data_IF_474991747031
#
_entry.id   IF_474991747031
#
_cell.length_a   1.000
_cell.length_b   1.000
_cell.length_c   1.000
_cell.angle_alpha   90.00
_cell.angle_beta   90.00
_cell.angle_gamma   90.00
#
_symmetry.space_group_name_H-M   'P 1'
#
loop_
_entity.id
_entity.type
_entity.pdbx_description
1 polymer ?
#
# COMPACT_ATOMS: atom_id res chain seq x y z
N UNK A 1 -0.58 -24.49 36.71
CA UNK A 1 -1.66 -23.69 36.23
C UNK A 1 -1.14 -22.76 35.05
N UNK A 2 -1.44 -22.93 33.51
CA UNK A 2 -1.00 -22.17 32.48
C UNK A 2 -1.95 -21.18 31.93
N UNK A 3 -1.74 -19.99 32.07
CA UNK A 3 -2.62 -19.96 31.27
C UNK A 3 -2.41 -19.15 30.07
N UNK A 4 -3.14 -19.76 28.87
CA UNK A 4 -2.80 -18.96 27.46
C UNK A 4 -3.65 -17.87 26.68
N UNK A 5 -2.81 -17.11 26.52
CA UNK A 5 -3.75 -15.82 26.39
C UNK A 5 -3.96 -16.31 24.67
N UNK A 6 -5.01 -16.76 23.86
CA UNK A 6 -4.94 -16.29 22.54
C UNK A 6 -5.44 -14.91 22.02
N UNK A 7 -4.83 -14.43 21.22
CA UNK A 7 -5.01 -13.65 20.35
C UNK A 7 -5.98 -14.00 19.26
N UNK A 8 -6.81 -13.06 18.85
CA UNK A 8 -7.77 -13.50 17.74
C UNK A 8 -7.25 -12.97 16.21
N UNK A 9 -6.68 -13.56 15.71
CA UNK A 9 -5.90 -13.37 13.89
C UNK A 9 -7.41 -12.47 13.31
N UNK A 10 -7.37 -11.23 13.04
CA UNK A 10 -8.19 -10.77 12.17
C UNK A 10 -7.36 -11.33 10.54
N UNK A 11 -8.51 -11.90 10.26
CA UNK A 11 -8.46 -12.72 8.84
C UNK A 11 -9.17 -11.50 8.13
N UNK A 12 -7.92 -11.33 6.79
CA UNK A 12 -8.77 -9.80 6.04
C UNK A 12 -10.18 -10.36 4.93
N UNK A 13 -10.76 -10.47 5.60
CA UNK A 13 -12.25 -10.54 4.33
C UNK A 13 -13.14 -9.77 5.17
N UNK A 14 -13.30 -9.27 6.37
CA UNK A 14 -14.66 -8.88 6.60
C UNK A 14 -14.43 -7.40 5.70
N UNK A 15 -15.36 -7.13 4.59
CA UNK A 15 -16.10 -6.35 3.75
C UNK A 15 -16.61 -5.07 4.60
N UNK A 16 -16.01 -4.00 4.25
CA UNK A 16 -16.80 -2.71 4.83
C UNK A 16 -17.82 -2.63 4.72
N UNK A 17 -19.07 -3.08 5.41
CA UNK A 17 -20.34 -2.77 4.70
C UNK A 17 -20.45 -1.14 5.71
N UNK A 18 -20.63 -0.48 4.95
CA UNK A 18 -21.00 1.21 4.67
C UNK A 18 -22.26 1.17 5.63
N UNK A 19 -22.28 1.51 6.88
CA UNK A 19 -23.57 1.41 7.47
C UNK A 19 -24.56 2.96 6.88
N UNK A 20 -25.71 2.82 6.34
CA UNK A 20 -26.16 3.49 5.46
C UNK A 20 -26.92 3.98 6.71
N UNK A 21 -27.05 5.27 7.28
CA UNK A 21 -28.17 6.11 8.02
C UNK A 21 -29.01 5.92 7.98
N UNK A 22 -30.01 5.16 7.60
CA UNK A 22 -31.87 5.33 8.18
C UNK A 22 -32.05 6.80 8.34
N UNK A 23 -32.30 7.95 7.67
CA UNK A 23 -33.39 8.94 8.16
C UNK A 23 -34.62 8.59 7.90
N UNK A 24 -35.96 7.67 8.54
CA UNK A 24 -36.99 7.53 8.41
C UNK A 24 -38.03 9.23 9.05
N UNK A 25 -38.02 9.29 7.84
CA UNK A 25 -39.20 10.51 8.33
C UNK A 25 -39.91 10.59 6.73
N UNK A 26 -40.63 10.09 6.66
CA UNK A 26 -41.91 10.41 5.60
C UNK A 26 -42.51 11.24 6.19
N UNK A 27 -42.79 12.29 4.97
CA UNK A 27 -44.14 13.33 4.96
C UNK A 27 -44.48 13.49 3.62
N UNK A 28 -45.48 12.54 2.80
CA UNK A 28 -46.57 12.54 1.85
C UNK A 28 -46.80 13.78 1.41
N UNK A 29 -47.09 13.98 -0.01
CA UNK A 29 -48.30 15.01 -0.31
C UNK A 29 -47.62 16.67 -0.70
N UNK A 30 -48.78 17.02 -1.93
CA UNK A 30 -48.05 17.16 -3.17
C UNK A 30 -48.06 18.09 -3.86
N UNK A 31 -48.38 17.90 -5.09
CA UNK A 31 -47.69 19.63 -6.21
C UNK A 31 -49.37 19.42 -6.06
N UNK A 32 -49.44 20.78 -6.05
CA UNK A 32 -50.72 21.52 -5.88
C UNK A 32 -50.40 23.23 -6.73
N UNK A 33 -50.53 23.79 -7.72
CA UNK A 33 -50.33 25.50 -7.97
C UNK A 33 -51.62 26.22 -7.71
N UNK A 34 -51.87 27.07 -6.97
CA UNK A 34 -52.71 28.23 -7.03
C UNK A 34 -51.79 29.15 -6.68
N UNK A 35 -51.79 30.45 -7.64
CA UNK A 35 -51.39 31.66 -6.87
C UNK A 35 -52.37 32.43 -6.72
N UNK A 36 -52.31 33.17 -5.30
CA UNK A 36 -52.69 34.30 -5.56
C UNK A 36 -51.87 35.04 -4.06
N UNK A 37 -51.61 36.40 -3.97
CA UNK A 37 -51.01 37.57 -3.50
C UNK A 37 -51.09 37.75 -2.07
N UNK A 38 -50.57 38.51 -1.62
CA UNK A 38 -50.19 39.52 -0.45
C UNK A 38 -48.78 39.36 0.31
N UNK A 39 -47.81 39.04 -0.01
CA UNK A 39 -46.62 39.12 0.58
C UNK A 39 -45.79 40.12 0.96
N UNK A 40 -45.94 40.51 2.20
CA UNK A 40 -45.25 41.99 2.55
C UNK A 40 -43.33 41.79 2.45
N UNK A 41 -42.85 42.41 2.33
CA UNK A 41 -41.35 42.32 2.36
C UNK A 41 -40.91 41.90 3.29
N UNK A 42 -40.68 40.68 3.02
CA UNK A 42 -39.89 39.36 3.99
C UNK A 42 -37.89 39.34 3.75
N UNK A 43 -37.44 39.08 4.93
CA UNK A 43 -35.79 39.66 5.33
C UNK A 43 -35.21 39.18 3.86
N UNK A 44 -34.64 39.41 3.13
CA UNK A 44 -33.59 38.89 1.74
C UNK A 44 -32.01 38.27 2.60
N UNK A 45 -31.90 38.79 3.82
CA UNK A 45 -30.65 38.29 4.41
C UNK A 45 -29.99 37.03 4.56
N UNK A 46 -30.64 36.02 4.88
CA UNK A 46 -31.08 34.68 5.07
C UNK A 46 -30.50 33.51 4.02
N UNK A 47 -31.67 34.00 3.11
CA UNK A 47 -31.57 33.07 1.68
C UNK A 47 -30.27 33.47 0.90
N UNK A 48 -30.16 33.99 0.41
CA UNK A 48 -28.97 34.86 -0.38
C UNK A 48 -27.44 33.87 0.64
N UNK A 49 -27.65 34.05 1.54
CA UNK A 49 -26.06 33.08 2.51
C UNK A 49 -26.45 31.66 1.91
N UNK A 50 -27.66 31.06 2.18
CA UNK A 50 -27.66 29.19 1.81
C UNK A 50 -27.39 29.74 0.41
N UNK A 51 -27.94 30.16 -0.51
CA UNK A 51 -27.18 29.98 -1.91
C UNK A 51 -25.63 30.17 -2.56
N UNK A 52 -25.25 31.22 -1.47
CA UNK A 52 -23.96 31.19 -1.89
C UNK A 52 -23.03 30.15 -1.12
N UNK A 53 -23.50 29.71 0.32
CA UNK A 53 -22.71 28.64 0.58
C UNK A 53 -22.64 26.93 -0.25
N UNK A 54 -24.49 27.09 -0.65
CA UNK A 54 -24.21 26.08 -1.76
C UNK A 54 -23.29 26.27 -3.27
N UNK A 55 -23.19 27.33 -3.50
CA UNK A 55 -22.45 27.71 -4.71
C UNK A 55 -20.73 27.38 -4.65
N UNK A 56 -19.93 27.71 -2.88
CA UNK A 56 -19.05 27.59 -2.86
C UNK A 56 -18.75 26.21 -2.64
N UNK A 57 -19.93 25.73 -1.87
CA UNK A 57 -19.39 24.41 -1.81
C UNK A 57 -19.40 23.32 -2.80
N UNK A 58 -20.22 23.48 -4.25
CA UNK A 58 -20.09 23.23 -5.32
C UNK A 58 -18.88 23.08 -6.20
N UNK A 59 -18.28 24.67 -6.06
CA UNK A 59 -16.87 24.69 -6.85
C UNK A 59 -16.08 24.29 -5.89
N UNK A 60 -15.89 23.87 -4.39
CA UNK A 60 -14.86 23.25 -3.69
C UNK A 60 -15.07 21.82 -4.14
N UNK A 61 -16.17 21.20 -4.04
CA UNK A 61 -16.16 19.79 -5.13
C UNK A 61 -15.94 19.60 -6.00
N UNK A 62 -16.06 20.40 -7.61
CA UNK A 62 -15.57 20.72 -8.78
C UNK A 62 -13.93 20.14 -8.92
N UNK A 63 -13.42 21.12 -7.69
CA UNK A 63 -11.81 21.38 -7.71
C UNK A 63 -11.39 19.93 -7.69
N UNK A 64 -11.90 19.34 -6.31
CA UNK A 64 -11.42 18.08 -5.93
C UNK A 64 -11.50 17.06 -6.64
N UNK A 65 -13.29 17.19 -7.66
CA UNK A 65 -13.16 15.92 -8.73
C UNK A 65 -11.90 15.90 -9.39
N UNK A 66 -11.32 17.29 -10.05
CA UNK A 66 -10.59 17.53 -11.14
C UNK A 66 -9.32 17.27 -10.43
N UNK A 67 -9.10 17.50 -9.15
CA UNK A 67 -7.49 17.12 -8.57
C UNK A 67 -7.51 15.74 -8.47
N UNK A 68 -8.41 14.94 -8.18
CA UNK A 68 -8.71 13.47 -8.20
C UNK A 68 -8.74 12.70 -9.40
N UNK A 69 -9.02 13.37 -10.82
CA UNK A 69 -8.87 12.37 -11.70
C UNK A 69 -7.51 13.14 -12.30
N UNK A 70 -6.77 14.38 -12.09
CA UNK A 70 -5.62 14.30 -12.37
C UNK A 70 -4.78 13.45 -11.99
N UNK A 71 -4.89 12.84 -10.75
CA UNK A 71 -4.26 12.23 -9.83
C UNK A 71 -3.74 10.80 -10.52
N UNK A 72 -5.04 10.67 -11.15
CA UNK A 72 -5.77 9.52 -11.46
C UNK A 72 -4.72 9.17 -12.92
N UNK A 73 -4.64 10.36 -13.49
CA UNK A 73 -4.07 10.48 -14.96
C UNK A 73 -2.76 10.60 -14.28
N UNK A 74 -2.14 10.69 -13.95
CA UNK A 74 -0.50 11.09 -13.66
C UNK A 74 0.10 9.41 -12.95
N UNK A 75 -1.03 9.00 -11.96
CA UNK A 75 -0.78 7.80 -11.73
C UNK A 75 -0.62 6.43 -12.99
N UNK A 76 -1.56 6.52 -13.86
CA UNK A 76 -1.74 5.55 -15.38
C UNK A 76 -0.19 5.95 -15.89
N UNK A 77 0.13 7.24 -16.17
CA UNK A 77 1.26 7.96 -16.79
C UNK A 77 2.66 6.76 -16.32
N UNK A 78 2.35 7.22 -14.96
CA UNK A 78 3.49 6.57 -14.29
C UNK A 78 3.59 5.12 -14.60
N UNK A 79 2.63 4.49 -14.37
CA UNK A 79 2.53 2.75 -14.19
C UNK A 79 3.01 2.54 -16.21
N UNK A 80 2.48 3.61 -16.62
CA UNK A 80 2.62 3.34 -18.24
C UNK A 80 4.32 3.12 -18.17
N UNK A 81 5.23 4.32 -18.50
CA UNK A 81 6.47 4.59 -18.27
C UNK A 81 7.18 3.29 -17.32
N UNK A 82 6.74 3.10 -15.78
CA UNK A 82 7.46 1.53 -15.73
C UNK A 82 7.26 0.36 -16.29
N UNK A 83 5.82 0.03 -17.09
CA UNK A 83 5.72 -1.11 -17.76
C UNK A 83 7.28 -1.08 -18.73
N UNK A 84 7.12 0.11 -19.65
CA UNK A 84 8.33 0.60 -20.41
C UNK A 84 9.35 0.14 -20.12
N UNK A 85 10.09 0.54 -19.30
CA UNK A 85 10.99 0.81 -18.80
C UNK A 85 11.24 -0.90 -18.11
N UNK A 86 10.61 -1.76 -18.13
CA UNK A 86 10.70 -2.91 -17.28
C UNK A 86 10.82 -4.00 -18.75
N UNK A 87 10.23 -3.52 -19.58
CA UNK A 87 10.35 -4.31 -21.04
C UNK A 87 11.95 -3.86 -21.81
N UNK A 88 12.14 -2.53 -21.73
CA UNK A 88 13.71 -2.23 -22.05
C UNK A 88 14.64 -3.18 -21.89
N UNK A 89 14.25 -3.53 -20.24
CA UNK A 89 15.57 -4.25 -19.28
C UNK A 89 15.55 -5.69 -19.80
N UNK A 90 14.46 -6.18 -20.14
CA UNK A 90 14.33 -7.80 -20.50
C UNK A 90 15.35 -7.40 -22.07
N UNK A 91 14.36 -7.06 -22.76
CA UNK A 91 14.85 -6.68 -24.02
C UNK A 91 16.44 -6.82 -24.33
N UNK A 92 17.15 -5.61 -23.33
CA UNK A 92 18.50 -5.41 -22.97
C UNK A 92 19.34 -6.94 -22.73
N UNK A 93 18.36 -7.52 -21.30
CA UNK A 93 18.81 -8.59 -20.92
C UNK A 93 19.15 -9.91 -21.98
N UNK A 94 17.99 -10.23 -22.68
CA UNK A 94 17.68 -10.93 -24.47
C UNK A 94 18.94 -10.90 -24.82
N UNK A 95 19.26 -9.81 -25.20
CA UNK A 95 20.28 -9.60 -26.18
C UNK A 95 21.75 -9.46 -25.66
N UNK A 96 21.74 -9.32 -24.57
CA UNK A 96 23.22 -9.81 -23.81
C UNK A 96 23.46 -11.18 -23.70
N UNK A 97 22.56 -11.89 -23.38
CA UNK A 97 22.06 -13.49 -23.31
C UNK A 97 22.57 -14.07 -25.03
N UNK A 98 21.81 -13.60 -25.94
CA UNK A 98 22.18 -13.53 -27.19
C UNK A 98 23.45 -13.83 -27.80
N UNK A 99 24.46 -12.47 -27.33
CA UNK A 99 25.53 -12.47 -27.72
C UNK A 99 26.82 -13.05 -26.82
N UNK A 100 26.50 -13.37 -25.45
CA UNK A 100 27.12 -14.60 -24.64
C UNK A 100 26.61 -16.14 -25.25
N UNK A 101 25.83 -15.95 -25.81
CA UNK A 101 25.53 -17.54 -26.59
C UNK A 101 26.42 -17.73 -27.78
N UNK A 102 26.47 -16.40 -28.56
CA UNK A 102 27.11 -16.48 -29.94
C UNK A 102 28.59 -16.43 -29.58
N UNK A 103 29.01 -15.70 -28.82
CA UNK A 103 30.78 -16.06 -28.40
C UNK A 103 30.82 -17.37 -27.51
N UNK A 104 29.71 -18.05 -27.14
CA UNK A 104 30.55 -20.00 -26.72
C UNK A 104 30.34 -20.70 -28.19
N UNK A 105 29.37 -19.68 -28.97
CA UNK A 105 29.29 -21.28 -29.87
C UNK A 105 30.56 -20.82 -31.07
N UNK A 106 31.01 -19.51 -31.11
CA UNK A 106 32.70 -19.11 -32.27
C UNK A 106 33.80 -20.12 -31.25
N UNK A 107 33.50 -20.35 -29.77
CA UNK A 107 35.01 -20.93 -29.06
C UNK A 107 34.42 -22.31 -28.70
N UNK A 108 33.86 -22.89 -29.81
CA UNK A 108 33.59 -24.60 -29.35
C UNK A 108 34.08 -25.17 -30.66
N UNK A 109 35.45 -25.61 -30.16
CA UNK A 109 35.76 -26.23 -31.14
C UNK A 109 35.36 -27.32 -32.22
N UNK A 110 35.50 -27.04 -33.71
CA UNK A 110 34.78 -28.04 -34.79
C UNK A 110 35.05 -29.34 -34.54
N UNK A 111 35.97 -29.71 -34.03
CA UNK A 111 36.18 -31.28 -33.95
C UNK A 111 36.09 -31.95 -32.39
N UNK A 112 35.31 -32.41 -32.00
CA UNK A 112 34.54 -33.25 -30.70
C UNK A 112 36.59 -33.96 -29.98
N UNK A 113 36.93 -33.74 -29.02
CA UNK A 113 37.95 -34.15 -28.25
C UNK A 113 38.35 -35.88 -28.97
N UNK A 114 38.60 -36.32 -29.32
CA UNK A 114 39.01 -38.36 -29.74
C UNK A 114 38.93 -38.58 -28.15
N UNK A 115 39.80 -37.89 -27.26
CA UNK A 115 39.92 -38.53 -25.96
C UNK A 115 38.35 -38.69 -24.75
N UNK A 116 37.27 -38.57 -25.71
CA UNK A 116 36.68 -38.27 -24.83
C UNK A 116 35.68 -39.75 -25.11
N UNK A 117 35.67 -40.02 -26.39
CA UNK A 117 35.34 -41.65 -27.32
C UNK A 117 36.09 -42.54 -26.69
N UNK A 118 37.10 -42.54 -26.31
CA UNK A 118 38.07 -43.81 -25.60
C UNK A 118 37.50 -44.39 -24.48
N UNK A 119 36.62 -43.63 -23.42
CA UNK A 119 36.35 -44.35 -22.29
C UNK A 119 34.79 -44.17 -22.46
N UNK A 120 33.87 -44.28 -23.44
CA UNK A 120 33.01 -44.69 -23.48
C UNK A 120 33.18 -46.51 -23.86
N UNK A 121 32.70 -46.77 -22.97
CA UNK A 121 32.26 -48.05 -22.79
C UNK A 121 30.87 -47.84 -23.22
N UNK A 122 30.39 -48.80 -24.64
CA UNK A 122 29.19 -48.72 -24.85
C UNK A 122 28.33 -49.14 -23.90
N UNK A 123 27.40 -48.93 -23.19
CA UNK A 123 26.53 -49.43 -22.10
C UNK A 123 25.43 -50.08 -23.23
N UNK A 124 25.49 -51.48 -23.25
CA UNK A 124 24.89 -52.75 -23.80
C UNK A 124 23.07 -51.63 -24.06
N UNK A 125 22.80 -51.67 -25.59
CA UNK A 125 21.48 -50.67 -25.87
C UNK A 125 19.96 -51.19 -25.29
N UNK A 126 20.17 -51.30 -24.25
CA UNK A 126 19.19 -52.03 -23.49
C UNK A 126 18.85 -51.46 -21.95
N UNK A 127 19.61 -49.98 -21.57
CA UNK A 127 19.59 -49.24 -20.62
C UNK A 127 18.92 -47.52 -21.27
N UNK A 128 17.60 -47.54 -20.54
CA UNK A 128 17.23 -46.01 -20.89
C UNK A 128 17.79 -44.93 -20.20
N UNK A 129 18.55 -44.13 -20.83
CA UNK A 129 19.16 -42.93 -20.56
C UNK A 129 17.86 -42.55 -19.66
N UNK A 130 18.64 -42.20 -17.93
CA UNK A 130 18.00 -41.81 -16.68
C UNK A 130 18.39 -40.31 -16.89
N UNK A 131 16.89 -39.29 -17.50
CA UNK A 131 16.88 -38.13 -17.74
C UNK A 131 16.59 -37.43 -15.91
N UNK A 132 18.12 -37.11 -15.65
CA UNK A 132 18.05 -36.60 -14.28
C UNK A 132 16.95 -35.06 -14.35
N UNK A 133 15.77 -34.92 -14.03
CA UNK A 133 15.20 -33.90 -13.81
C UNK A 133 15.75 -32.91 -13.11
N UNK A 134 16.52 -31.71 -13.29
CA UNK A 134 16.94 -30.31 -12.37
C UNK A 134 15.85 -30.11 -12.20
N UNK A 135 15.32 -30.36 -10.72
CA UNK A 135 14.40 -29.57 -10.11
C UNK A 135 15.11 -28.11 -9.51
N UNK A 136 15.04 -27.21 -10.25
CA UNK A 136 15.00 -25.79 -9.75
C UNK A 136 14.57 -25.83 -8.65
N UNK A 137 15.04 -25.39 -7.72
CA UNK A 137 14.19 -25.37 -6.31
C UNK A 137 14.10 -24.15 -5.91
N UNK A 138 13.36 -23.29 -6.74
CA UNK A 138 13.34 -21.55 -7.04
C UNK A 138 12.46 -21.39 -5.53
N UNK A 139 12.06 -22.41 -4.59
CA UNK A 139 10.66 -22.36 -3.43
C UNK A 139 11.15 -21.24 -2.42
N UNK A 140 12.53 -21.87 -2.14
CA UNK A 140 13.37 -21.33 -0.82
C UNK A 140 13.83 -19.76 -0.58
N UNK A 141 14.05 -19.42 -2.29
CA UNK A 141 14.35 -18.69 -2.57
C UNK A 141 13.74 -17.32 -2.38
N UNK A 142 12.60 -17.99 -3.37
CA UNK A 142 11.46 -16.89 -3.71
C UNK A 142 10.66 -17.09 -2.14
N UNK A 143 10.76 -17.98 -1.24
CA UNK A 143 10.29 -17.11 -0.35
C UNK A 143 11.41 -16.20 0.64
N UNK A 144 12.60 -16.84 1.03
CA UNK A 144 13.55 -15.81 1.57
C UNK A 144 13.04 -14.03 0.78
N UNK A 145 13.10 -13.54 -0.58
CA UNK A 145 12.80 -12.76 -1.20
C UNK A 145 11.73 -12.16 -0.83
N UNK A 146 10.50 -13.03 -0.39
CA UNK A 146 8.92 -12.53 -0.47
C UNK A 146 8.91 -12.04 1.63
N UNK A 147 9.41 -12.63 2.02
CA UNK A 147 10.31 -12.56 3.53
C UNK A 147 10.63 -10.94 3.67
N UNK A 148 11.41 -10.53 3.19
CA UNK A 148 12.31 -9.28 3.21
C UNK A 148 11.35 -8.17 2.44
N UNK A 149 10.65 -8.72 1.36
CA UNK A 149 9.69 -7.33 0.75
C UNK A 149 8.57 -7.14 1.50
N UNK A 150 8.21 -8.39 2.27
CA UNK A 150 6.44 -7.96 3.38
C UNK A 150 7.37 -7.07 4.56
N UNK A 151 8.43 -7.44 5.14
CA UNK A 151 9.66 -6.42 5.93
C UNK A 151 9.68 -5.12 5.71
N UNK A 152 10.35 -4.95 4.22
CA UNK A 152 10.57 -3.38 3.73
C UNK A 152 8.87 -2.96 3.71
N UNK A 153 8.25 -3.14 2.96
CA UNK A 153 6.82 -2.78 2.49
C UNK A 153 6.26 -2.79 4.51
N UNK A 154 6.24 -3.09 5.55
CA UNK A 154 6.06 -2.75 6.68
C UNK A 154 6.74 -1.85 7.79
N UNK A 155 7.98 -1.82 7.19
CA UNK A 155 8.70 -0.51 7.58
C UNK A 155 8.65 0.65 6.59
N UNK A 156 8.24 0.18 5.69
CA UNK A 156 7.83 1.96 4.57
C UNK A 156 6.22 2.37 5.37
N UNK A 157 5.55 1.32 5.83
CA UNK A 157 4.26 1.77 6.04
C UNK A 157 4.08 2.08 7.87
N UNK A 158 4.90 1.73 8.42
CA UNK A 158 5.63 2.38 9.88
C UNK A 158 5.85 3.81 9.55
N UNK A 159 6.95 4.03 8.21
CA UNK A 159 7.65 5.01 8.50
C UNK A 159 6.53 6.52 7.99
N UNK A 160 5.64 6.09 6.95
CA UNK A 160 4.55 6.67 6.63
C UNK A 160 3.49 7.77 7.63
N UNK A 161 3.20 6.03 8.53
CA UNK A 161 2.18 6.55 9.49
C UNK A 161 2.68 7.38 10.96
N UNK A 162 4.48 7.51 10.85
CA UNK A 162 4.97 8.00 11.85
C UNK A 162 4.99 9.74 11.34
N UNK A 163 5.21 10.07 9.95
CA UNK A 163 5.36 11.29 9.14
C UNK A 163 3.99 11.85 9.13
N UNK A 164 2.59 10.99 9.39
CA UNK A 164 1.49 11.30 8.74
C UNK A 164 1.01 12.29 10.58
N UNK A 165 1.22 11.38 11.90
CA UNK A 165 1.52 11.57 12.99
C UNK A 165 2.26 12.58 13.58
N UNK A 166 3.06 13.14 12.98
CA UNK A 166 4.31 14.15 13.42
C UNK A 166 4.35 15.56 12.82
N UNK A 167 3.01 15.05 11.67
CA UNK A 167 2.87 16.59 10.82
C UNK A 167 1.49 17.00 12.06
N UNK A 168 1.67 16.86 13.04
CA UNK A 168 0.24 18.02 13.76
C UNK A 168 0.43 19.21 13.96
N UNK A 169 2.21 19.39 13.80
CA UNK A 169 3.01 21.14 13.56
C UNK A 169 3.72 21.36 12.09
N UNK A 170 3.21 21.92 11.31
CA UNK A 170 3.34 21.95 10.18
C UNK A 170 4.36 24.00 10.42
N UNK A 171 5.29 24.15 9.53
CA UNK A 171 5.94 25.42 9.29
C UNK A 171 5.28 25.78 7.79
N UNK A 172 4.53 26.65 8.02
CA UNK A 172 3.66 27.46 6.57
C UNK A 172 4.91 28.23 5.92
N UNK A 173 4.82 28.54 4.94
CA UNK A 173 5.44 29.73 4.02
C UNK A 173 5.38 31.00 4.96
N UNK A 174 6.13 31.83 5.23
CA UNK A 174 6.20 32.97 6.07
C UNK A 174 6.82 33.22 7.39
N UNK A 175 6.80 31.96 7.77
CA UNK A 175 7.54 31.71 9.42
C UNK A 175 6.25 31.17 10.56
N UNK A 176 5.62 30.96 10.12
CA UNK A 176 4.14 31.16 11.13
C UNK A 176 4.24 29.38 11.07
N UNK A 177 3.99 29.21 12.25
CA UNK A 177 3.57 27.50 13.00
C UNK A 177 2.41 27.38 12.93
N UNK A 178 1.75 26.62 11.72
CA UNK A 178 0.34 26.06 12.17
C UNK A 178 0.23 24.65 12.86
N UNK A 179 -0.72 24.29 14.38
CA UNK A 179 -0.73 23.30 15.20
C UNK A 179 -2.19 22.75 14.91
N UNK A 180 -2.27 22.08 14.80
CA UNK A 180 -3.83 21.39 14.87
C UNK A 180 -4.27 20.69 16.20
N UNK A 181 -5.18 21.38 16.74
CA UNK A 181 -5.65 20.58 18.41
C UNK A 181 -6.42 19.89 18.21
N UNK A 182 -6.36 18.68 18.36
CA UNK A 182 -6.57 17.19 18.82
C UNK A 182 -7.36 17.02 20.11
N UNK A 183 -8.85 17.21 20.24
CA UNK A 183 -9.66 16.93 20.80
C UNK A 183 -9.35 16.10 21.86
N UNK A 184 -8.27 15.27 21.76
CA UNK A 184 -7.85 14.21 22.37
C UNK A 184 -7.77 14.05 24.10
N UNK A 185 -8.28 15.06 24.79
CA UNK A 185 -8.12 15.00 26.03
C UNK A 185 -8.71 14.16 26.84
N UNK A 186 -9.33 13.28 26.70
CA UNK A 186 -10.03 11.85 27.46
C UNK A 186 -9.42 11.19 27.61
N UNK A 187 -8.26 10.37 26.91
CA UNK A 187 -8.00 9.07 26.66
C UNK A 187 -6.89 8.80 26.83
N UNK A 188 -5.63 9.35 26.76
CA UNK A 188 -4.21 9.29 27.26
C UNK A 188 -3.33 9.89 28.44
N UNK A 189 -3.46 9.28 29.29
CA UNK A 189 -2.55 9.39 30.19
C UNK A 189 -0.91 9.16 29.89
N UNK A 190 -0.24 10.02 29.83
CA UNK A 190 1.23 9.92 29.76
C UNK A 190 2.29 9.12 30.96
N UNK A 191 2.57 7.89 29.62
CA UNK A 191 2.74 6.60 30.09
C UNK A 191 4.41 7.12 30.77
N UNK A 192 4.93 7.78 30.81
CA UNK A 192 6.49 8.40 32.20
C UNK A 192 5.93 8.36 33.08
N UNK A 193 4.97 7.98 33.97
CA UNK A 193 4.70 7.76 35.27
C UNK A 193 5.18 6.21 35.11
N UNK A 194 4.57 5.74 34.40
CA UNK A 194 3.93 4.06 34.61
C UNK A 194 5.48 3.76 34.10
N UNK A 195 7.14 4.14 33.25
CA UNK A 195 7.97 4.12 33.09
C UNK A 195 8.75 4.31 34.47
N UNK A 196 9.10 5.48 35.17
CA UNK A 196 9.52 5.07 36.55
C UNK A 196 9.20 3.94 37.52
N UNK A 197 7.60 3.82 37.55
CA UNK A 197 7.01 2.93 38.17
C UNK A 197 8.18 1.22 37.73
N UNK A 198 8.03 1.10 36.55
CA UNK A 198 8.45 -0.18 35.89
C UNK A 198 10.24 -0.17 36.05
N UNK A 199 10.65 0.87 35.81
CA UNK A 199 12.26 0.93 36.19
C UNK A 199 12.53 0.69 37.92
N UNK A 200 11.66 1.39 38.68
CA UNK A 200 11.96 1.06 40.11
C UNK A 200 11.70 -0.40 40.64
N UNK A 201 10.47 -0.98 40.41
CA UNK A 201 10.08 -2.68 40.13
C UNK A 201 10.71 -3.61 39.58
N UNK A 202 11.83 -2.98 38.51
CA UNK A 202 12.66 -3.55 37.76
C UNK A 202 13.75 -3.55 38.19
N UNK A 203 14.43 -2.78 38.89
CA UNK A 203 15.69 -2.64 39.53
C UNK A 203 16.37 -3.93 39.80
N UNK A 204 18.14 -3.67 38.93
CA UNK A 204 18.97 -4.77 39.47
C UNK A 204 18.57 -5.39 40.89
N UNK A 205 18.74 -4.93 41.47
CA UNK A 205 18.64 -5.04 43.25
C UNK A 205 17.28 -5.99 43.81
N UNK A 206 16.69 -6.25 43.17
CA UNK A 206 15.09 -6.87 43.27
C UNK A 206 15.93 -8.11 42.04
N UNK A 207 16.48 -9.37 43.12
CA UNK A 207 16.84 -10.67 42.10
C UNK A 207 15.06 -11.03 41.91
N UNK A 208 15.01 -11.68 40.25
CA UNK A 208 13.24 -12.02 39.99
C UNK A 208 13.99 -13.42 39.49
N UNK A 209 13.51 -14.69 40.09
CA UNK A 209 13.34 -15.86 38.85
C UNK A 209 12.86 -15.72 37.59
#
# INVERSE_FOLDING_TARGET
MAITRSYKTFEDNETFQVLKQKSENAADLPVDNQSDSDEAPEEESMSVGKARIIEQTKAKNKILKDKREAAKQKHKEIEEKRKLAKLEKELKELEKQRKELNNIIDEIPDELPEDLLENLEVPSVDSPPMRQKIVFNDSEENKKIEKVNKRKIREERLKKLRELRQNVERQVEGGINVKVLNNDSLNTIKSENLKKKNSWLMRKRIRRE
#
